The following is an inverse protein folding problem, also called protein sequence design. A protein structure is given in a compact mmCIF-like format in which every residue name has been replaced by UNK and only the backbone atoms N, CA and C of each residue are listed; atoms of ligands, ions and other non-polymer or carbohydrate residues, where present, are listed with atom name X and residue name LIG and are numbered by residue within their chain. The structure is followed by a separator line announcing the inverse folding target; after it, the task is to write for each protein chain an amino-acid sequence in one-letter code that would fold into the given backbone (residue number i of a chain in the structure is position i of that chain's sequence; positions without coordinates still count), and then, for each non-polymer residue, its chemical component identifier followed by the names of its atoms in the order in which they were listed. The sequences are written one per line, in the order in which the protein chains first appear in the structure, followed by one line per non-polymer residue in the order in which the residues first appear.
data_IF_802883784667
#
_entry.id   IF_802883784667
#
_cell.length_a   1.000
_cell.length_b   1.000
_cell.length_c   1.000
_cell.angle_alpha   90.00
_cell.angle_beta   90.00
_cell.angle_gamma   90.00
#
_symmetry.space_group_name_H-M   'P 1'
#
loop_
_entity.id
_entity.type
_entity.pdbx_description
1 polymer ?
#
# COMPACT_ATOMS: atom_id res chain seq x y z
N UNK A 1 -3.63 -15.18 -5.27
CA UNK A 1 -3.79 -13.84 -5.63
C UNK A 1 -3.05 -12.78 -5.84
N UNK A 2 -3.26 -11.68 -6.58
CA UNK A 2 -2.58 -10.50 -7.27
C UNK A 2 -3.10 -9.81 -6.34
N UNK A 3 -2.34 -9.11 -5.41
CA UNK A 3 -1.94 -8.05 -4.65
C UNK A 3 -1.68 -6.88 -5.21
N UNK A 4 -2.33 -5.71 -5.13
CA UNK A 4 -1.40 -4.20 -5.44
C UNK A 4 -1.16 -3.66 -4.19
N UNK A 5 0.06 -3.64 -3.45
CA UNK A 5 0.54 -2.94 -2.79
C UNK A 5 0.82 -1.50 -3.13
N UNK A 6 0.40 -0.86 -2.02
CA UNK A 6 0.64 0.51 -2.36
C UNK A 6 1.37 1.02 -0.90
N UNK A 7 2.04 2.43 -1.42
CA UNK A 7 2.76 2.88 0.31
C UNK A 7 3.28 3.69 0.11
N UNK A 8 3.61 4.68 1.19
CA UNK A 8 4.27 6.62 0.92
C UNK A 8 5.95 6.10 -0.06
N UNK A 9 5.82 6.66 -0.67
CA UNK A 9 7.13 7.49 -1.71
C UNK A 9 7.30 8.86 -1.11
N UNK A 10 7.22 9.90 -1.96
CA UNK A 10 7.15 10.98 -1.83
C UNK A 10 6.52 11.54 -0.97
N UNK A 11 6.04 10.78 0.11
CA UNK A 11 5.41 11.16 1.08
C UNK A 11 6.61 11.02 2.61
N UNK A 12 7.26 10.32 2.27
CA UNK A 12 8.39 9.84 2.99
C UNK A 12 8.72 8.43 3.52
N UNK A 13 10.06 7.82 3.24
CA UNK A 13 10.77 6.43 3.57
C UNK A 13 10.99 5.78 4.17
N UNK A 14 10.91 6.61 5.73
CA UNK A 14 10.91 6.03 6.90
C UNK A 14 10.22 4.98 7.25
N UNK A 15 9.24 4.04 6.72
CA UNK A 15 8.44 3.37 6.76
C UNK A 15 9.43 1.96 5.34
N UNK A 16 10.28 2.23 5.05
CA UNK A 16 10.30 1.17 3.45
C UNK A 16 10.62 -0.06 4.21
N UNK A 17 11.76 -0.47 5.36
CA UNK A 17 12.18 -1.37 5.69
C UNK A 17 10.51 -2.01 6.15
N UNK A 18 9.58 -1.56 6.54
CA UNK A 18 8.28 -2.32 6.93
C UNK A 18 7.78 -2.84 5.47
N UNK A 19 7.42 -1.93 4.58
CA UNK A 19 6.90 -2.32 3.22
C UNK A 19 8.08 -3.52 2.90
N UNK A 20 9.27 -3.40 2.91
CA UNK A 20 9.92 -4.74 2.54
C UNK A 20 9.37 -5.83 3.41
N UNK A 21 9.07 -5.95 4.51
CA UNK A 21 8.36 -6.49 5.44
C UNK A 21 7.06 -7.32 5.14
N UNK A 22 6.30 -6.62 4.59
CA UNK A 22 4.76 -6.47 4.70
C UNK A 22 4.73 -7.61 3.30
N UNK A 23 5.95 -7.21 2.40
CA UNK A 23 5.92 -7.31 0.84
C UNK A 23 6.32 -9.05 0.84
N UNK A 24 7.34 -9.16 1.36
CA UNK A 24 7.84 -10.57 1.43
C UNK A 24 7.14 -11.53 2.41
N UNK A 25 6.21 -11.04 3.48
CA UNK A 25 5.28 -12.16 4.09
C UNK A 25 4.27 -12.63 3.04
N UNK A 26 3.16 -11.19 2.48
CA UNK A 26 2.82 -11.51 1.05
C UNK A 26 2.99 -12.79 0.26
N UNK A 27 4.44 -12.52 -0.37
CA UNK A 27 4.79 -13.40 -1.13
C UNK A 27 5.24 -15.01 -0.44
N UNK A 28 5.39 -14.81 0.77
CA UNK A 28 5.34 -16.17 1.43
C UNK A 28 4.28 -16.87 1.49
N UNK A 29 3.94 -16.15 1.47
CA UNK A 29 1.69 -16.89 1.46
C UNK A 29 1.37 -17.19 0.52
N UNK A 30 2.04 -17.15 -0.69
CA UNK A 30 2.19 -17.77 -2.12
C UNK A 30 0.80 -16.31 -2.92
N UNK A 31 1.22 -15.16 -2.07
CA UNK A 31 0.36 -14.31 -2.98
C UNK A 31 1.25 -13.80 -4.20
N UNK A 32 1.16 -13.28 -5.59
CA UNK A 32 1.59 -12.41 -6.15
C UNK A 32 1.72 -10.87 -5.70
N UNK A 33 2.62 -10.18 -5.98
CA UNK A 33 2.87 -8.78 -5.77
C UNK A 33 3.38 -8.18 -6.47
N UNK A 34 2.30 -7.21 -6.65
CA UNK A 34 2.45 -5.92 -7.83
C UNK A 34 3.32 -4.57 -7.16
N UNK A 35 3.92 -3.98 -8.00
CA UNK A 35 3.76 -2.53 -7.45
C UNK A 35 5.09 -2.79 -6.48
N UNK A 36 5.92 -3.73 -6.19
CA UNK A 36 6.72 -4.37 -5.39
C UNK A 36 8.20 -3.25 -5.27
N UNK A 37 8.43 -2.56 -6.17
CA UNK A 37 9.30 -1.39 -6.19
C UNK A 37 8.98 -0.23 -5.23
N UNK A 38 7.80 -0.12 -4.61
CA UNK A 38 7.96 0.85 -3.68
C UNK A 38 8.67 0.56 -2.18
N UNK A 39 8.72 -0.99 -2.30
CA UNK A 39 9.32 -1.18 -1.03
C UNK A 39 11.33 -1.01 -1.58
N UNK A 40 11.50 -0.53 -2.66
CA UNK A 40 12.99 -0.61 -3.41
C UNK A 40 13.89 0.63 -2.41
N UNK A 41 14.83 0.08 -1.75
CA UNK A 41 15.51 0.85 -0.81
C UNK A 41 16.72 2.51 -2.13
N UNK A 42 16.97 1.53 -2.97
CA UNK A 42 17.66 2.90 -4.12
C UNK A 42 16.29 3.99 -4.44
N UNK A 43 15.41 3.87 -4.66
CA UNK A 43 13.75 4.67 -4.66
C UNK A 43 14.04 5.76 -3.76
N UNK A 44 14.80 6.66 -3.87
CA UNK A 44 14.75 8.01 -3.42
C UNK A 44 13.44 9.02 -3.44
N UNK A 45 13.17 9.76 -2.23
CA UNK A 45 11.98 10.17 -1.84
C UNK A 45 11.16 11.00 -3.16
N UNK A 46 11.58 11.27 -4.48
CA UNK A 46 11.78 12.12 -5.13
C UNK A 46 10.54 11.01 -6.00
N UNK A 47 10.84 9.71 -6.31
CA UNK A 47 10.23 8.35 -6.37
C UNK A 47 11.33 8.36 -7.81
N UNK A 48 10.19 7.90 -8.54
CA UNK A 48 10.93 7.39 -9.75
C UNK A 48 10.98 8.47 -11.13
N UNK A 49 12.09 8.78 -11.30
CA UNK A 49 12.43 9.67 -12.40
C UNK A 49 12.76 9.10 -13.75
N UNK A 50 12.55 7.83 -14.11
CA UNK A 50 13.14 7.37 -15.24
C UNK A 50 12.05 7.10 -16.18
N UNK A 51 10.45 7.57 -15.12
CA UNK A 51 9.11 7.27 -15.77
C UNK A 51 8.99 8.72 -15.84
N UNK A 52 7.81 9.04 -17.21
CA UNK A 52 7.05 10.01 -17.45
C UNK A 52 5.82 9.98 -16.21
N UNK A 53 5.41 10.75 -15.65
CA UNK A 53 4.06 10.81 -15.20
C UNK A 53 3.06 9.95 -15.39
N UNK A 54 2.82 10.37 -16.70
CA UNK A 54 1.76 9.40 -17.29
C UNK A 54 1.75 8.19 -17.70
N UNK A 55 3.35 7.91 -17.62
CA UNK A 55 3.84 6.46 -17.84
C UNK A 55 3.29 5.65 -16.48
N UNK A 56 4.04 6.38 -15.26
CA UNK A 56 3.69 6.12 -14.24
C UNK A 56 2.13 5.73 -13.94
N UNK A 57 1.60 6.76 -13.82
CA UNK A 57 0.50 6.89 -13.69
C UNK A 57 -0.74 5.67 -14.40
N UNK A 58 -0.32 5.44 -16.10
CA UNK A 58 -0.71 4.78 -16.81
C UNK A 58 -0.94 3.04 -16.20
N UNK A 59 0.83 2.46 -15.71
CA UNK A 59 1.07 1.24 -15.03
C UNK A 59 0.82 1.09 -14.08
N UNK A 60 0.59 1.99 -12.84
CA UNK A 60 -0.15 1.64 -11.26
C UNK A 60 -1.44 1.96 -11.89
N UNK A 61 -2.35 1.86 -12.58
CA UNK A 61 -3.67 1.66 -13.18
C UNK A 61 -4.03 0.36 -13.84
N UNK A 62 -3.24 0.09 -14.35
CA UNK A 62 -3.05 -0.82 -15.06
C UNK A 62 -3.02 -2.38 -14.03
N UNK A 63 -1.87 -2.26 -13.01
CA UNK A 63 -2.04 -3.03 -12.07
C UNK A 63 -3.10 -3.06 -11.11
N UNK A 64 -3.38 -2.28 -10.45
CA UNK A 64 -4.66 -1.62 -10.23
C UNK A 64 -5.64 -2.52 -10.84
N UNK A 65 -5.95 -2.18 -11.60
CA UNK A 65 -7.09 -3.43 -12.18
C UNK A 65 -6.85 -4.71 -12.40
N UNK A 66 -5.91 -5.06 -12.45
CA UNK A 66 -5.24 -6.60 -12.83
C UNK A 66 -5.31 -7.09 -11.49
N UNK A 67 -5.42 -6.32 -10.29
CA UNK A 67 -5.34 -7.11 -8.64
C UNK A 67 -6.45 -7.79 -8.43
N UNK A 68 -6.55 -8.44 -7.33
CA UNK A 68 -7.72 -9.19 -6.78
C UNK A 68 -8.01 -8.30 -5.61
N UNK A 69 -7.07 -7.98 -4.97
CA UNK A 69 -6.90 -6.33 -4.05
C UNK A 69 -6.12 -5.83 -3.81
N UNK A 70 -6.58 -4.35 -2.95
CA UNK A 70 -5.16 -3.87 -2.65
C UNK A 70 -5.15 -3.58 -1.12
N UNK A 71 -3.81 -3.57 -1.02
CA UNK A 71 -3.03 -3.71 0.59
C UNK A 71 -2.32 -2.27 0.28
N UNK A 72 -2.68 -1.49 1.60
CA UNK A 72 -2.47 -0.33 1.19
C UNK A 72 -1.52 -0.06 2.94
N UNK A 73 -0.24 0.44 2.93
CA UNK A 73 0.32 0.96 4.14
C UNK A 73 0.18 2.67 4.06
N UNK A 74 -0.13 2.90 5.26
CA UNK A 74 -1.21 4.11 5.22
C UNK A 74 -0.43 4.97 6.21
N UNK A 75 0.44 4.36 7.47
CA UNK A 75 0.65 4.95 8.71
C UNK A 75 1.77 6.35 8.35
N UNK A 76 2.03 6.18 6.77
CA UNK A 76 2.99 7.66 6.39
C UNK A 76 1.41 7.93 5.24
N UNK A 77 1.23 9.81 5.63
CA UNK A 77 0.22 9.98 4.46
C UNK A 77 0.49 9.86 3.29
N UNK A 78 0.02 9.56 2.45
CA UNK A 78 0.25 10.01 0.92
C UNK A 78 -0.78 9.85 0.00
N UNK A 79 -0.85 11.29 -0.61
CA UNK A 79 -1.85 11.68 -1.65
C UNK A 79 -2.27 10.76 -3.26
N UNK A 80 -0.65 9.83 -3.54
CA UNK A 80 -0.63 8.94 -4.53
C UNK A 80 -1.46 7.55 -3.64
N UNK A 81 -1.39 7.54 -2.41
CA UNK A 81 -1.98 5.84 -1.61
C UNK A 81 -3.28 6.40 -1.48
N UNK A 82 -3.68 7.23 -1.23
CA UNK A 82 -5.50 7.68 -1.27
C UNK A 82 -5.87 7.75 -2.35
N UNK A 83 -5.32 8.50 -3.87
CA UNK A 83 -5.62 8.45 -5.14
C UNK A 83 -6.31 6.63 -5.38
N UNK A 84 -4.95 6.15 -5.32
CA UNK A 84 -5.04 4.34 -5.35
C UNK A 84 -6.12 3.33 -4.70
N UNK A 85 -6.66 3.84 -3.63
CA UNK A 85 -7.78 3.60 -2.43
C UNK A 85 -8.79 4.00 -3.05
N UNK A 86 -9.06 5.25 -3.48
CA UNK A 86 -10.37 5.77 -3.95
C UNK A 86 -10.36 4.94 -4.88
N UNK A 87 -9.56 5.17 -6.25
CA UNK A 87 -9.71 4.31 -7.47
C UNK A 87 -9.60 2.98 -7.10
N UNK A 88 -9.47 2.00 -6.35
CA UNK A 88 -9.73 0.64 -6.06
C UNK A 88 -10.89 0.80 -5.48
N UNK A 89 -11.72 1.40 -4.51
CA UNK A 89 -13.22 1.15 -4.29
C UNK A 89 -13.89 1.62 -5.42
N UNK A 90 -13.78 2.56 -5.82
CA UNK A 90 -14.62 2.78 -7.17
C UNK A 90 -14.84 1.31 -8.48
N UNK A 91 -13.75 0.71 -9.00
CA UNK A 91 -13.53 -0.60 -9.43
C UNK A 91 -13.96 -1.63 -8.37
N UNK A 92 -14.63 -1.95 -7.45
CA UNK A 92 -15.62 -2.99 -6.71
C UNK A 92 -14.26 -3.71 -6.04
N UNK A 93 -12.77 -3.16 -5.85
CA UNK A 93 -12.18 -4.14 -5.41
C UNK A 93 -11.77 -4.20 -4.20
N UNK A 94 -11.71 -4.79 -3.27
CA UNK A 94 -11.50 -5.47 -1.39
C UNK A 94 -10.29 -4.12 -1.72
N UNK A 95 -10.40 -3.54 -0.09
CA UNK A 95 -9.32 -2.76 -0.04
C UNK A 95 -8.98 -3.07 1.41
N UNK A 96 -7.85 -3.53 1.75
CA UNK A 96 -7.31 -3.36 3.16
C UNK A 96 -5.87 -2.74 3.41
N UNK A 97 -6.11 -1.83 4.19
CA UNK A 97 -5.29 -0.55 4.93
C UNK A 97 -4.84 -1.04 6.09
N UNK A 98 -2.99 -1.11 5.98
CA UNK A 98 -2.52 -1.88 7.29
C UNK A 98 -1.90 -0.52 8.12
N UNK A 99 -2.00 0.17 9.18
CA UNK A 99 -1.65 1.13 9.92
C UNK A 99 -0.83 0.78 11.29
N UNK A 100 0.62 0.79 11.42
CA UNK A 100 1.71 0.54 12.66
C UNK A 100 1.18 1.74 13.34
N UNK A 101 0.75 0.93 14.21
CA UNK A 101 0.60 1.64 16.04
C UNK A 101 -0.67 1.06 16.71
N UNK A 102 -0.90 1.34 17.47
CA UNK A 102 -2.43 1.05 18.27
C UNK A 102 -3.26 2.10 17.87
N UNK A 103 -2.66 3.64 18.09
CA UNK A 103 -3.27 4.49 17.32
C UNK A 103 -3.64 5.15 16.34
N UNK A 104 -4.90 5.14 16.26
CA UNK A 104 -5.12 5.54 14.50
C UNK A 104 -5.54 6.99 14.37
N UNK A 105 -5.47 8.01 15.57
CA UNK A 105 -6.41 9.42 15.33
C UNK A 105 -5.47 10.09 14.27
N UNK A 106 -4.20 9.68 13.75
CA UNK A 106 -3.61 10.23 12.67
C UNK A 106 -3.81 9.57 11.57
N UNK A 107 -4.43 8.86 11.31
CA UNK A 107 -4.91 8.15 9.97
C UNK A 107 -6.16 8.72 9.62
N UNK A 108 -5.98 9.65 8.00
CA UNK A 108 -7.33 10.16 7.72
C UNK A 108 -8.28 10.00 8.40
N UNK A 109 -9.14 10.75 7.88
CA UNK A 109 -10.76 10.40 8.51
C UNK A 109 -11.31 9.76 7.78
N UNK A 110 -10.43 10.61 6.42
CA UNK A 110 -11.90 9.51 5.02
C UNK A 110 -11.26 8.52 4.78
N UNK A 111 -10.17 7.82 4.91
CA UNK A 111 -10.03 6.30 4.48
C UNK A 111 -10.72 5.86 5.96
N UNK A 112 -10.40 6.57 7.25
CA UNK A 112 -10.65 5.64 8.79
C UNK A 112 -12.60 5.47 8.58
N UNK A 113 -13.45 6.59 7.97
CA UNK A 113 -14.60 6.63 8.36
C UNK A 113 -15.01 5.96 6.73
N UNK A 114 -14.34 5.47 5.94
CA UNK A 114 -14.97 4.77 4.74
C UNK A 114 -15.62 3.37 5.30
N UNK A 115 -16.73 2.96 5.03
CA UNK A 115 -16.88 1.53 5.82
C UNK A 115 -16.72 0.14 4.67
N UNK A 116 -15.90 0.58 3.50
CA UNK A 116 -15.93 -0.29 2.66
C UNK A 116 -14.32 -0.58 2.63
N UNK A 117 -13.53 0.15 3.39
CA UNK A 117 -11.88 0.21 3.86
C UNK A 117 -12.24 -0.62 5.11
N UNK A 118 -11.25 -2.17 4.89
CA UNK A 118 -10.70 -2.59 6.12
C UNK A 118 -9.39 -2.29 6.98
N UNK A 119 -9.15 -1.27 7.49
CA UNK A 119 -7.85 -0.81 8.43
C UNK A 119 -7.61 -2.16 9.98
N UNK A 120 -6.59 -2.55 9.10
CA UNK A 120 -5.90 -3.50 10.92
C UNK A 120 -4.56 -2.50 10.89
N UNK A 121 -4.44 -2.70 12.14
CA UNK A 121 -3.57 -1.64 12.75
C UNK A 121 -2.61 -3.04 13.43
N UNK A 122 -1.18 -2.65 13.44
CA UNK A 122 0.15 -3.84 14.13
C UNK A 122 1.30 -2.81 14.24
N UNK A 123 1.61 -3.39 15.11
CA UNK A 123 3.30 -2.91 15.89
C UNK A 123 4.77 -2.97 15.21
N UNK A 124 4.85 -4.23 15.05
CA UNK A 124 6.08 -5.00 14.20
C UNK A 124 6.33 -5.91 13.62
N UNK A 125 6.99 -6.48 12.96
CA UNK A 125 7.01 -7.05 11.87
C UNK A 125 6.61 -8.60 12.18
N UNK A 126 6.44 -8.89 13.37
CA UNK A 126 5.89 -10.78 14.05
C UNK A 126 4.18 -10.34 14.10
N UNK A 127 3.84 -9.56 14.01
CA UNK A 127 2.03 -9.74 13.69
C UNK A 127 1.75 -9.75 12.41
N UNK A 128 2.64 -9.12 11.36
CA UNK A 128 2.15 -9.06 9.82
C UNK A 128 1.58 -10.93 9.64
N UNK A 129 2.09 -11.93 10.06
CA UNK A 129 1.74 -13.39 10.01
C UNK A 129 0.66 -13.71 10.89
N UNK A 130 0.23 -12.61 11.58
CA UNK A 130 -1.16 -12.83 12.09
C UNK A 130 -2.18 -11.83 11.16
N UNK A 131 -2.01 -10.59 10.96
CA UNK A 131 -2.40 -9.92 10.13
C UNK A 131 -2.60 -10.08 8.56
N UNK A 132 -1.74 -10.42 7.77
CA UNK A 132 -1.97 -10.95 6.43
C UNK A 132 -2.37 -12.30 6.36
N UNK A 133 -3.41 -12.75 6.57
CA UNK A 133 -4.02 -13.68 6.57
C UNK A 133 -4.99 -14.24 5.09
#
# INVERSE_FOLDING_TARGET
MNIFFAAAIRGGRAQQPMYTAIISTLKQRGHAVLNEHVADEEISDYGETDLSKEQIHKREMEWLSESDIIVAEVTTPSLGVGYLIARALEMGKRVVCLYQGEDTHKLSAMIKGDTRVEVITYTDTNELNDVLK
#
